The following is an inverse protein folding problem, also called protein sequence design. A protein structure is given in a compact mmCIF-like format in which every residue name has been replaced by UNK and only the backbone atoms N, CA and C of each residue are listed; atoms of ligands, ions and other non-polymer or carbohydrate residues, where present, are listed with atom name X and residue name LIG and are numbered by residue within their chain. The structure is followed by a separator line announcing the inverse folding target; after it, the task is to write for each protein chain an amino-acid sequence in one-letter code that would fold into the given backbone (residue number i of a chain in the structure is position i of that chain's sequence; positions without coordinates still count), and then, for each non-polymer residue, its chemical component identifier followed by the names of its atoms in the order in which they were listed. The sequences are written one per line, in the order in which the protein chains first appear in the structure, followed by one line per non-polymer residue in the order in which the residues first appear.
data_IF_885438408001
#
_entry.id   IF_885438408001
#
_cell.length_a   1.000
_cell.length_b   1.000
_cell.length_c   1.000
_cell.angle_alpha   90.00
_cell.angle_beta   90.00
_cell.angle_gamma   90.00
#
_symmetry.space_group_name_H-M   'P 1'
#
loop_
_entity.id
_entity.type
_entity.pdbx_description
1 polymer ?
#
# COMPACT_ATOMS: atom_id res chain seq x y z
N UNK A 1 -14.54 -34.14 51.98
CA UNK A 1 -15.98 -33.52 52.52
C UNK A 1 -15.92 -32.31 52.73
N UNK A 2 -16.51 -31.67 51.64
CA UNK A 2 -17.78 -31.71 50.48
C UNK A 2 -17.53 -31.22 49.69
N UNK A 3 -17.66 -31.89 48.04
CA UNK A 3 -17.12 -31.32 46.67
C UNK A 3 -18.85 -30.17 46.48
N UNK A 4 -18.20 -29.53 45.77
CA UNK A 4 -19.31 -28.29 44.85
C UNK A 4 -18.91 -28.42 43.62
N UNK A 5 -19.95 -29.37 42.77
CA UNK A 5 -19.96 -29.75 41.83
C UNK A 5 -20.60 -28.28 41.01
N UNK A 6 -19.61 -27.71 40.15
CA UNK A 6 -20.43 -26.76 39.40
C UNK A 6 -21.17 -27.46 37.91
N UNK A 7 -22.14 -27.60 37.94
CA UNK A 7 -22.96 -28.04 36.61
C UNK A 7 -22.82 -27.26 35.23
N UNK A 8 -22.23 -28.10 34.58
CA UNK A 8 -22.66 -27.63 32.52
C UNK A 8 -23.41 -27.70 32.81
N UNK A 9 -24.07 -26.82 31.86
CA UNK A 9 -25.23 -26.56 31.03
C UNK A 9 -24.67 -26.43 29.65
N UNK A 10 -25.08 -27.47 28.66
CA UNK A 10 -24.96 -27.57 27.58
C UNK A 10 -26.12 -27.06 26.87
N UNK A 11 -25.97 -25.56 25.80
CA UNK A 11 -26.35 -24.90 25.21
C UNK A 11 -26.27 -25.81 23.85
N UNK A 12 -27.57 -25.97 22.94
CA UNK A 12 -27.48 -26.55 22.07
C UNK A 12 -27.46 -25.77 20.77
N UNK A 13 -26.66 -26.26 19.78
CA UNK A 13 -26.58 -25.64 18.62
C UNK A 13 -28.66 -25.36 17.34
N UNK A 14 -28.41 -24.10 17.13
CA UNK A 14 -29.58 -23.81 16.78
C UNK A 14 -28.95 -23.59 15.61
N UNK A 15 -28.99 -24.35 14.62
CA UNK A 15 -29.01 -24.47 12.89
C UNK A 15 -29.78 -23.05 12.52
N UNK A 16 -29.44 -22.37 12.35
CA UNK A 16 -30.08 -21.07 11.32
C UNK A 16 -29.97 -21.40 9.66
N UNK A 17 -31.08 -22.30 9.05
CA UNK A 17 -31.21 -21.76 7.71
C UNK A 17 -31.20 -20.98 6.75
N UNK A 18 -30.50 -20.45 6.10
CA UNK A 18 -30.73 -18.94 5.20
C UNK A 18 -30.58 -19.72 3.35
N UNK A 19 -31.78 -19.41 2.68
CA UNK A 19 -31.92 -20.02 1.55
C UNK A 19 -31.06 -19.88 0.52
N UNK A 20 -30.34 -20.28 -0.40
CA UNK A 20 -29.82 -19.86 -1.29
C UNK A 20 -30.33 -19.36 -2.44
N UNK A 21 -30.62 -18.04 -2.54
CA UNK A 21 -31.08 -17.60 -3.85
C UNK A 21 -30.13 -17.00 -4.81
N UNK A 22 -29.89 -17.24 -5.71
CA UNK A 22 -28.94 -17.48 -6.80
C UNK A 22 -30.50 -16.23 -7.91
N UNK A 23 -30.02 -15.25 -8.52
CA UNK A 23 -31.16 -14.25 -9.20
C UNK A 23 -30.90 -15.07 -10.57
N UNK A 24 -32.46 -15.94 -11.29
CA UNK A 24 -32.77 -16.48 -11.83
C UNK A 24 -32.80 -15.52 -12.96
N UNK A 25 -32.46 -15.13 -13.92
CA UNK A 25 -32.46 -14.26 -15.14
C UNK A 25 -33.79 -15.00 -15.91
N UNK A 26 -34.92 -14.16 -15.78
CA UNK A 26 -35.76 -14.65 -17.03
C UNK A 26 -35.42 -14.39 -18.37
N UNK A 27 -35.34 -15.59 -19.03
CA UNK A 27 -35.51 -15.74 -20.64
C UNK A 27 -36.86 -15.78 -21.08
N UNK A 28 -36.46 -14.10 -21.97
CA UNK A 28 -37.94 -13.44 -22.37
C UNK A 28 -37.67 -14.36 -24.26
N UNK A 29 -38.39 -15.25 -24.86
CA UNK A 29 -37.87 -16.05 -26.31
C UNK A 29 -38.85 -14.36 -26.85
N UNK A 30 -38.44 -14.58 -28.21
CA UNK A 30 -39.16 -14.25 -29.20
C UNK A 30 -37.70 -15.15 -30.29
N UNK A 31 -38.50 -15.17 -31.26
CA UNK A 31 -39.17 -15.85 -32.38
C UNK A 31 -37.35 -15.96 -33.53
N UNK A 32 -37.01 -17.00 -34.14
CA UNK A 32 -36.41 -17.32 -35.01
C UNK A 32 -36.04 -16.95 -36.20
N UNK A 33 -35.44 -16.06 -37.07
CA UNK A 33 -35.19 -15.70 -39.11
C UNK A 33 -33.70 -15.77 -38.57
N UNK A 34 -33.73 -16.97 -39.55
CA UNK A 34 -32.37 -17.11 -40.15
C UNK A 34 -32.08 -16.49 -40.95
N UNK A 35 -30.87 -15.80 -40.91
CA UNK A 35 -29.98 -15.36 -42.06
C UNK A 35 -28.35 -15.70 -41.84
N UNK A 36 -27.82 -16.57 -42.35
CA UNK A 36 -26.53 -17.19 -42.70
C UNK A 36 -25.22 -16.09 -43.11
N UNK A 37 -25.21 -15.41 -42.36
CA UNK A 37 -23.25 -14.75 -42.17
C UNK A 37 -22.31 -15.19 -41.07
N UNK A 38 -21.72 -16.07 -41.34
CA UNK A 38 -20.32 -16.69 -40.56
C UNK A 38 -20.10 -15.64 -39.14
N UNK A 39 -19.61 -16.04 -37.80
CA UNK A 39 -19.42 -15.41 -36.85
C UNK A 39 -17.96 -14.33 -37.15
N UNK A 40 -17.89 -13.58 -37.81
CA UNK A 40 -16.76 -12.92 -38.15
C UNK A 40 -15.80 -12.89 -36.55
N UNK A 41 -14.57 -13.40 -35.83
CA UNK A 41 -13.84 -13.54 -34.66
C UNK A 41 -13.76 -12.02 -34.84
N UNK A 42 -14.61 -11.12 -33.53
CA UNK A 42 -14.24 -10.15 -33.08
C UNK A 42 -13.42 -10.02 -31.83
N UNK A 43 -12.42 -10.87 -31.88
CA UNK A 43 -11.24 -10.68 -31.12
C UNK A 43 -10.56 -9.49 -31.13
N UNK A 44 -10.87 -8.51 -30.27
CA UNK A 44 -10.06 -7.23 -30.13
C UNK A 44 -8.72 -7.50 -30.74
N UNK A 45 -8.10 -7.13 -31.90
CA UNK A 45 -6.73 -6.97 -32.56
C UNK A 45 -5.47 -6.47 -30.90
N UNK A 46 -4.93 -7.47 -30.70
CA UNK A 46 -4.20 -7.40 -30.05
C UNK A 46 -3.10 -5.87 -30.12
N UNK A 47 -3.37 -4.91 -29.61
CA UNK A 47 -2.57 -3.34 -29.84
C UNK A 47 -1.08 -4.27 -29.52
N UNK A 48 -0.31 -5.16 -29.71
CA UNK A 48 0.84 -5.67 -30.72
C UNK A 48 1.34 -5.47 -31.90
N UNK A 49 1.00 -4.21 -32.59
CA UNK A 49 1.36 -3.43 -33.81
C UNK A 49 3.19 -3.04 -33.83
N UNK A 50 4.07 -4.08 -34.13
CA UNK A 50 5.16 -3.43 -34.49
C UNK A 50 5.54 -1.98 -34.10
N UNK A 51 5.85 -1.81 -33.13
CA UNK A 51 6.96 -0.89 -32.48
C UNK A 51 8.62 -1.41 -31.64
N UNK A 52 8.79 -2.06 -32.87
CA UNK A 52 10.29 -2.30 -33.08
C UNK A 52 10.91 -1.42 -33.30
N UNK A 53 11.55 -0.29 -32.28
CA UNK A 53 11.96 0.86 -32.66
C UNK A 53 13.79 0.10 -32.54
N UNK A 54 14.20 0.80 -33.14
CA UNK A 54 15.60 0.42 -33.74
C UNK A 54 16.66 -0.08 -32.28
N UNK A 55 17.44 -1.13 -32.24
CA UNK A 55 18.13 -1.16 -31.22
C UNK A 55 19.38 -0.18 -31.88
N UNK A 56 19.24 0.80 -30.79
CA UNK A 56 20.89 1.51 -30.65
C UNK A 56 21.99 0.44 -30.18
N UNK A 57 23.02 0.73 -30.74
CA UNK A 57 24.32 0.13 -30.74
C UNK A 57 24.84 -0.35 -29.53
N UNK A 58 25.16 -1.55 -28.43
CA UNK A 58 26.15 -1.72 -27.23
C UNK A 58 26.95 -1.15 -26.80
N UNK A 59 28.04 -0.13 -28.17
CA UNK A 59 28.82 -0.09 -27.81
C UNK A 59 29.16 0.75 -27.00
N UNK A 60 27.93 1.82 -26.52
CA UNK A 60 28.34 3.03 -25.72
C UNK A 60 27.72 2.60 -24.10
N UNK A 61 27.64 1.39 -24.08
CA UNK A 61 27.15 1.17 -22.50
C UNK A 61 27.91 0.95 -21.85
N UNK A 62 29.11 0.81 -22.21
CA UNK A 62 30.47 0.11 -20.68
C UNK A 62 30.63 1.09 -19.53
N UNK A 63 31.14 2.24 -20.10
CA UNK A 63 31.62 3.51 -19.24
C UNK A 63 30.78 4.15 -18.45
N UNK A 64 29.42 3.98 -18.69
CA UNK A 64 27.65 4.44 -18.09
C UNK A 64 27.26 3.18 -16.96
N UNK A 65 27.75 2.09 -17.44
CA UNK A 65 27.16 0.77 -16.23
C UNK A 65 27.94 0.73 -15.03
N UNK A 66 29.14 0.67 -15.33
CA UNK A 66 30.11 0.90 -13.84
C UNK A 66 29.35 2.37 -13.19
N UNK A 67 29.26 3.43 -13.71
CA UNK A 67 29.17 4.34 -12.96
C UNK A 67 27.84 4.39 -12.24
N UNK A 68 26.45 3.87 -13.52
CA UNK A 68 25.33 3.78 -12.70
C UNK A 68 25.54 2.92 -11.45
N UNK A 69 25.90 1.59 -11.43
CA UNK A 69 26.01 0.63 -10.56
C UNK A 69 27.16 0.82 -9.16
N UNK A 70 27.89 1.53 -9.38
CA UNK A 70 28.57 2.42 -8.23
C UNK A 70 27.48 3.38 -7.46
N UNK A 71 27.14 4.35 -8.21
CA UNK A 71 26.04 5.11 -7.68
C UNK A 71 25.02 4.58 -7.07
N UNK A 72 24.06 3.74 -7.19
CA UNK A 72 23.22 2.69 -6.72
C UNK A 72 23.71 2.01 -5.56
N UNK A 73 24.73 1.34 -5.20
CA UNK A 73 25.53 0.76 -3.88
C UNK A 73 25.68 1.85 -3.10
N UNK A 74 26.10 3.05 -3.52
CA UNK A 74 26.63 3.93 -2.62
C UNK A 74 25.36 4.68 -1.79
N UNK A 75 24.29 4.96 -2.74
CA UNK A 75 23.10 5.12 -2.33
C UNK A 75 22.27 4.12 -1.01
N UNK A 76 22.57 3.00 -1.70
CA UNK A 76 21.75 1.57 -0.70
C UNK A 76 22.53 2.03 0.90
N UNK A 77 23.96 2.08 0.95
CA UNK A 77 25.14 1.92 1.82
C UNK A 77 24.35 3.20 2.75
N UNK A 78 24.65 4.16 2.11
CA UNK A 78 24.27 5.74 3.05
C UNK A 78 22.63 5.10 3.62
N UNK A 79 21.78 4.80 2.92
CA UNK A 79 20.55 4.54 3.59
C UNK A 79 20.97 3.38 4.53
N UNK A 80 21.46 2.44 4.58
CA UNK A 80 21.36 1.32 5.49
C UNK A 80 22.18 2.17 6.63
N UNK A 81 23.28 3.08 6.19
CA UNK A 81 23.77 3.69 7.43
C UNK A 81 22.64 4.67 8.19
N UNK A 82 21.89 5.36 7.61
CA UNK A 82 21.19 6.12 8.07
C UNK A 82 19.98 4.80 9.18
N UNK A 83 19.61 4.13 8.78
CA UNK A 83 18.31 2.79 9.25
C UNK A 83 19.59 2.39 10.66
N UNK A 84 20.75 2.53 10.35
CA UNK A 84 21.63 1.93 11.56
C UNK A 84 21.81 3.26 12.84
N UNK A 85 21.86 4.58 12.31
CA UNK A 85 22.38 5.46 13.08
C UNK A 85 20.93 5.81 13.97
N UNK A 86 19.59 5.62 13.72
CA UNK A 86 18.69 6.01 14.57
C UNK A 86 18.34 4.65 15.34
N UNK A 87 18.72 3.83 15.64
CA UNK A 87 18.90 3.09 16.66
C UNK A 87 18.19 2.68 18.23
N UNK A 88 18.37 4.60 18.48
CA UNK A 88 18.24 4.83 20.23
C UNK A 88 16.67 5.41 19.43
N UNK A 89 16.57 5.87 18.53
CA UNK A 89 15.31 6.72 18.07
C UNK A 89 14.74 6.02 17.32
N UNK A 90 14.04 4.93 17.30
CA UNK A 90 14.06 4.27 15.95
C UNK A 90 12.10 4.68 15.12
N UNK A 91 11.74 5.53 15.91
CA UNK A 91 10.99 6.67 15.09
C UNK A 91 11.10 7.31 13.79
N UNK A 92 12.06 7.71 13.99
CA UNK A 92 12.28 8.66 13.38
C UNK A 92 12.51 8.11 11.88
N UNK A 93 12.83 6.65 11.66
CA UNK A 93 12.75 5.95 10.28
C UNK A 93 11.36 5.84 9.86
N UNK A 94 10.39 6.00 10.52
CA UNK A 94 9.15 5.63 9.77
C UNK A 94 8.60 5.66 8.83
N UNK A 95 8.59 7.47 8.43
CA UNK A 95 8.50 7.94 7.18
C UNK A 95 9.28 7.38 6.15
N UNK A 96 10.94 7.14 6.33
CA UNK A 96 11.92 6.65 5.54
C UNK A 96 11.48 5.59 5.33
N UNK A 97 10.90 4.38 6.41
CA UNK A 97 10.93 2.96 5.85
C UNK A 97 9.20 2.86 4.95
N UNK A 98 8.14 3.88 5.16
CA UNK A 98 6.90 3.90 4.53
C UNK A 98 7.48 4.34 2.89
N UNK A 99 8.32 5.18 2.53
CA UNK A 99 8.81 6.49 1.02
C UNK A 99 9.54 4.61 0.21
N UNK A 100 10.43 3.92 1.65
CA UNK A 100 11.21 2.96 1.01
C UNK A 100 10.19 1.67 0.28
N UNK A 101 8.85 1.53 0.95
CA UNK A 101 8.00 0.29 0.52
C UNK A 101 7.27 1.01 -0.52
N UNK A 102 6.76 2.25 -0.25
CA UNK A 102 6.15 2.62 -1.31
C UNK A 102 6.19 3.44 -2.56
N UNK A 103 8.17 3.07 -2.86
CA UNK A 103 9.40 2.81 -4.10
C UNK A 103 9.08 1.34 -4.56
N UNK A 104 8.48 0.54 -3.30
CA UNK A 104 8.81 -0.79 -3.73
C UNK A 104 10.62 -1.26 -3.93
N UNK A 105 11.41 -0.54 -2.71
CA UNK A 105 12.74 -0.90 -3.13
C UNK A 105 13.38 -1.51 -1.92
N UNK A 106 12.27 -1.84 -0.76
CA UNK A 106 12.21 -2.82 0.52
C UNK A 106 13.19 -3.35 0.51
N UNK A 107 13.48 -4.68 -0.46
CA UNK A 107 14.31 -5.52 -0.79
C UNK A 107 15.69 -5.44 -0.19
N UNK A 108 15.90 -4.29 -0.87
CA UNK A 108 17.69 -3.55 -0.36
C UNK A 108 17.88 -3.77 1.18
N UNK A 109 16.82 -3.17 1.65
CA UNK A 109 17.01 -2.41 3.32
C UNK A 109 16.25 -3.43 4.33
N UNK A 110 15.83 -4.62 4.03
CA UNK A 110 14.76 -5.59 4.81
C UNK A 110 15.75 -6.05 5.98
N UNK A 111 16.70 -6.29 6.25
CA UNK A 111 17.19 -6.00 7.61
C UNK A 111 17.01 -5.14 8.27
N UNK A 112 17.10 -3.67 7.98
CA UNK A 112 17.13 -2.30 8.87
C UNK A 112 15.79 -2.22 8.86
N UNK A 113 15.02 -2.40 8.07
CA UNK A 113 13.33 -2.54 8.50
C UNK A 113 12.53 -3.33 9.39
N UNK A 114 12.58 -4.80 9.35
CA UNK A 114 12.72 -5.51 10.15
C UNK A 114 13.01 -5.26 11.73
N UNK A 115 14.46 -5.08 11.99
CA UNK A 115 15.20 -4.53 13.08
C UNK A 115 14.48 -2.70 13.81
N UNK A 116 14.06 -2.53 12.74
CA UNK A 116 13.62 -0.90 13.02
C UNK A 116 12.13 -1.46 13.85
N UNK A 117 11.47 -1.76 13.32
CA UNK A 117 9.87 -2.07 13.67
C UNK A 117 9.90 -3.05 14.52
N UNK A 118 10.69 -3.82 14.47
CA UNK A 118 11.06 -5.01 15.52
C UNK A 118 11.02 -4.25 17.55
N UNK A 119 12.23 -3.41 16.81
CA UNK A 119 12.56 -2.29 18.06
C UNK A 119 11.52 -2.03 18.57
N UNK A 120 10.60 -1.09 17.83
CA UNK A 120 9.43 0.12 17.99
C UNK A 120 8.08 -0.49 18.24
N UNK A 121 8.58 -2.09 18.22
CA UNK A 121 7.02 -3.08 18.54
C UNK A 121 7.45 -3.51 19.84
N UNK A 122 8.80 -3.62 20.14
CA UNK A 122 8.95 -3.67 21.60
C UNK A 122 9.29 -2.82 22.86
N UNK A 123 9.34 -1.11 21.90
CA UNK A 123 8.93 -0.10 22.86
C UNK A 123 7.29 -0.16 24.04
N UNK A 124 6.73 -1.07 22.54
CA UNK A 124 5.42 -0.78 23.51
C UNK A 124 4.56 0.39 22.57
N UNK A 125 2.97 -0.39 22.43
CA UNK A 125 2.00 0.52 21.92
C UNK A 125 1.28 1.93 23.02
N UNK A 126 1.99 2.38 23.40
CA UNK A 126 1.61 3.63 24.65
C UNK A 126 2.41 4.16 23.99
N UNK A 127 1.87 4.85 22.92
CA UNK A 127 2.25 6.19 22.71
C UNK A 127 1.62 7.45 22.13
N UNK A 128 2.18 8.90 22.47
CA UNK A 128 1.21 9.99 22.16
C UNK A 128 1.65 10.96 21.44
N UNK A 129 1.80 10.40 19.91
CA UNK A 129 1.85 11.24 18.98
C UNK A 129 0.77 11.41 18.62
N UNK A 130 0.92 12.09 16.92
CA UNK A 130 -0.47 12.68 15.92
C UNK A 130 -0.85 11.74 15.68
N UNK A 131 -2.14 11.65 15.05
CA UNK A 131 -2.98 10.25 14.41
C UNK A 131 -2.00 9.91 13.43
N UNK A 132 -1.63 11.05 12.61
CA UNK A 132 -0.52 10.31 11.19
C UNK A 132 0.67 9.43 12.08
N UNK A 133 1.03 9.89 12.90
CA UNK A 133 2.33 8.79 13.69
C UNK A 133 1.35 7.28 14.25
N UNK A 134 0.86 7.65 14.73
CA UNK A 134 -0.27 6.50 15.65
C UNK A 134 -0.84 5.52 14.09
N UNK A 135 -0.71 6.28 13.43
CA UNK A 135 -1.75 5.10 12.50
C UNK A 135 -0.52 4.99 11.15
N UNK A 136 0.44 5.54 10.58
CA UNK A 136 1.76 5.00 10.16
C UNK A 136 2.28 3.80 10.85
N UNK A 137 2.74 3.86 12.26
CA UNK A 137 3.27 3.04 12.95
C UNK A 137 2.32 2.05 13.34
N UNK A 138 0.76 1.54 13.11
CA UNK A 138 0.02 0.44 13.14
C UNK A 138 0.71 -0.18 11.61
N UNK A 139 0.02 0.67 10.58
CA UNK A 139 0.22 -0.35 9.66
C UNK A 139 1.64 -0.47 9.46
N UNK A 140 2.59 -0.05 9.12
CA UNK A 140 3.95 -0.88 8.92
C UNK A 140 4.02 -1.81 10.06
N UNK A 141 3.61 -2.24 11.06
CA UNK A 141 3.93 -2.94 12.08
C UNK A 141 3.06 -4.17 11.81
N UNK A 142 1.73 -4.40 11.51
CA UNK A 142 1.36 -5.00 11.03
C UNK A 142 1.41 -5.84 9.22
N UNK A 143 1.70 -4.52 8.52
CA UNK A 143 2.31 -5.12 7.63
C UNK A 143 3.64 -6.08 7.50
N UNK A 144 4.82 -5.96 8.21
CA UNK A 144 5.92 -6.74 8.54
C UNK A 144 5.08 -8.32 9.66
N UNK A 145 4.01 -8.00 9.60
CA UNK A 145 3.35 -8.98 10.28
C UNK A 145 3.06 -9.29 12.23
N UNK A 146 3.58 -8.24 12.74
CA UNK A 146 3.46 -7.85 14.40
C UNK A 146 1.88 -7.91 14.12
N UNK A 147 1.61 -8.54 15.24
CA UNK A 147 0.58 -8.02 15.70
C UNK A 147 -0.06 -7.00 16.96
N UNK A 148 -0.84 -6.01 16.40
CA UNK A 148 -1.00 -4.67 16.99
C UNK A 148 -2.42 -4.74 17.30
N UNK A 149 -2.89 -4.26 18.57
CA UNK A 149 -4.27 -4.33 18.47
C UNK A 149 -4.74 -2.95 18.07
N UNK A 150 -6.26 -2.88 18.05
CA UNK A 150 -6.95 -1.56 17.49
C UNK A 150 -7.25 -0.45 18.30
N UNK A 151 -6.96 -1.12 19.63
CA UNK A 151 -6.69 -0.45 21.01
C UNK A 151 -6.16 0.88 20.94
N UNK A 152 -5.06 0.81 20.30
CA UNK A 152 -3.60 1.73 19.75
C UNK A 152 -4.72 3.14 19.50
N UNK A 153 -5.75 2.82 18.66
CA UNK A 153 -6.82 3.72 18.74
C UNK A 153 -7.78 4.66 19.56
N UNK A 154 -7.63 3.89 21.00
CA UNK A 154 -8.39 4.73 22.37
C UNK A 154 -8.03 5.96 22.30
N UNK A 155 -7.30 6.65 21.95
CA UNK A 155 -6.64 8.11 22.34
C UNK A 155 -7.52 9.37 21.33
N UNK A 156 -8.02 8.43 20.19
CA UNK A 156 -8.04 9.50 18.91
C UNK A 156 -9.97 9.38 19.38
N UNK A 157 -10.59 8.54 20.10
CA UNK A 157 -11.73 8.79 20.02
C UNK A 157 -12.29 8.88 21.15
N UNK A 158 -13.36 9.89 21.10
CA UNK A 158 -14.30 10.52 22.19
C UNK A 158 -14.92 9.52 22.86
N UNK A 159 -15.51 10.16 24.07
CA UNK A 159 -16.43 9.66 25.06
C UNK A 159 -17.13 8.34 24.85
N UNK A 160 -18.16 8.60 23.53
CA UNK A 160 -19.24 7.58 22.73
C UNK A 160 -18.51 7.26 21.89
N UNK A 161 -17.17 7.07 21.82
CA UNK A 161 -16.30 5.96 20.82
C UNK A 161 -16.36 6.37 19.50
N UNK A 162 -17.19 7.77 19.46
CA UNK A 162 -17.12 8.40 18.03
C UNK A 162 -15.27 8.93 18.04
N UNK A 163 -14.84 9.32 16.88
CA UNK A 163 -13.49 10.43 16.34
C UNK A 163 -13.66 11.73 17.02
N UNK A 164 -12.86 11.72 17.35
CA UNK A 164 -12.54 13.39 18.16
C UNK A 164 -12.47 14.22 17.28
N UNK A 165 -12.80 15.69 17.47
CA UNK A 165 -13.47 17.02 16.46
C UNK A 165 -11.46 17.25 16.04
N UNK A 166 -10.68 17.28 17.06
CA UNK A 166 -9.49 17.86 16.90
C UNK A 166 -8.65 16.95 15.73
N UNK A 167 -9.15 15.54 15.07
CA UNK A 167 -8.86 15.04 14.22
C UNK A 167 -9.65 15.01 12.74
N UNK A 168 -10.55 16.04 12.73
CA UNK A 168 -11.72 16.03 11.34
C UNK A 168 -11.26 16.64 10.24
N UNK A 169 -9.85 17.77 10.91
CA UNK A 169 -8.84 18.08 10.21
C UNK A 169 -7.77 17.90 9.55
N UNK A 170 -7.21 16.93 9.87
CA UNK A 170 -5.61 16.08 9.81
C UNK A 170 -6.02 15.78 8.60
N UNK A 171 -5.74 16.06 7.41
CA UNK A 171 -5.64 15.20 6.03
C UNK A 171 -4.45 13.84 6.11
N UNK A 172 -3.57 14.64 6.81
CA UNK A 172 -2.06 13.60 6.73
C UNK A 172 -2.72 12.22 7.70
N UNK A 173 -3.27 12.67 8.40
CA UNK A 173 -3.57 11.67 10.13
C UNK A 173 -4.47 11.05 9.40
N UNK A 174 -5.54 11.62 8.40
CA UNK A 174 -7.22 10.55 8.13
C UNK A 174 -6.55 9.76 7.19
N UNK A 175 -5.59 10.69 5.99
CA UNK A 175 -5.41 9.50 4.86
C UNK A 175 -4.55 8.46 5.52
N UNK A 176 -3.57 8.41 6.19
CA UNK A 176 -2.74 7.66 7.15
C UNK A 176 -4.18 6.96 7.52
N UNK A 177 -4.58 6.82 8.72
CA UNK A 177 -5.87 6.17 9.41
C UNK A 177 -6.82 5.30 8.47
N UNK A 178 -7.05 6.18 7.36
CA UNK A 178 -7.64 5.18 5.71
C UNK A 178 -6.70 3.98 5.86
N UNK A 179 -5.55 4.06 5.49
CA UNK A 179 -4.69 2.90 4.94
C UNK A 179 -4.24 1.89 5.71
N UNK A 180 -4.50 2.50 6.88
CA UNK A 180 -3.89 1.57 8.18
C UNK A 180 -5.39 0.88 8.48
N UNK A 181 -6.77 1.31 8.51
CA UNK A 181 -8.13 0.36 8.65
C UNK A 181 -8.39 -0.37 7.56
N UNK A 182 -7.46 -0.78 6.50
CA UNK A 182 -7.90 -1.63 5.50
C UNK A 182 -6.97 -2.86 5.74
N UNK A 183 -6.06 -2.76 6.72
CA UNK A 183 -5.60 -3.89 7.55
C UNK A 183 -5.96 -4.28 8.37
N UNK A 184 -7.27 -3.77 8.78
CA UNK A 184 -8.23 -4.65 9.64
C UNK A 184 -8.72 -6.59 9.86
N UNK A 185 -8.32 -7.25 10.67
CA UNK A 185 -9.41 -8.33 10.57
C UNK A 185 -10.84 -8.12 11.36
N UNK A 186 -11.02 -9.84 10.92
CA UNK A 186 -12.92 -9.80 11.62
C UNK A 186 -12.77 -9.66 12.97
N UNK A 187 -13.80 -8.79 13.85
CA UNK A 187 -14.00 -8.74 15.05
C UNK A 187 -13.06 -7.02 15.68
N UNK A 188 -12.64 -5.97 14.18
CA UNK A 188 -11.69 -4.88 14.87
C UNK A 188 -12.97 -3.74 14.34
N UNK A 189 -13.69 -3.68 15.34
CA UNK A 189 -15.28 -2.83 15.22
C UNK A 189 -14.54 -1.66 15.11
N UNK A 190 -13.55 -1.12 15.47
CA UNK A 190 -12.55 0.84 15.90
C UNK A 190 -12.28 0.72 14.16
N UNK A 191 -11.66 -0.33 13.88
CA UNK A 191 -11.13 -0.03 12.58
C UNK A 191 -11.91 -0.39 11.63
N UNK A 192 -13.49 -0.57 11.79
CA UNK A 192 -14.69 -1.10 10.39
C UNK A 192 -14.62 0.66 10.87
N UNK A 193 -15.41 1.05 11.70
CA UNK A 193 -15.53 2.50 11.96
C UNK A 193 -14.62 3.39 11.41
N UNK A 194 -13.18 3.38 11.88
CA UNK A 194 -12.13 3.62 11.30
C UNK A 194 -12.02 3.91 9.68
N UNK A 195 -12.11 3.06 9.13
CA UNK A 195 -12.52 3.12 7.56
C UNK A 195 -13.55 3.37 7.22
N UNK A 196 -14.31 3.81 7.43
CA UNK A 196 -15.95 4.38 7.00
C UNK A 196 -16.10 5.94 7.37
N UNK A 197 -15.47 6.36 8.69
CA UNK A 197 -15.21 7.57 8.92
C UNK A 197 -14.12 8.13 7.81
N UNK A 198 -12.76 7.66 8.11
CA UNK A 198 -11.95 8.46 7.03
C UNK A 198 -12.52 8.38 5.64
N UNK A 199 -12.77 7.65 5.12
CA UNK A 199 -13.80 7.71 3.55
C UNK A 199 -14.43 8.58 3.36
N UNK A 200 -15.57 8.61 4.13
CA UNK A 200 -16.75 9.88 4.06
C UNK A 200 -16.16 11.05 4.39
N UNK A 201 -15.19 11.57 5.42
CA UNK A 201 -14.17 12.61 5.58
C UNK A 201 -13.34 13.16 4.89
N UNK A 202 -12.59 12.23 4.24
CA UNK A 202 -11.71 12.62 3.31
C UNK A 202 -12.23 12.40 1.53
N UNK A 203 -13.73 12.03 1.28
CA UNK A 203 -14.71 12.82 0.60
C UNK A 203 -14.93 14.59 0.54
N UNK A 204 -15.41 14.54 1.65
CA UNK A 204 -16.26 15.84 1.96
C UNK A 204 -14.72 16.28 1.49
N UNK A 205 -13.59 16.34 2.67
CA UNK A 205 -12.40 17.31 2.10
C UNK A 205 -11.91 17.25 0.68
N UNK A 206 -12.39 16.69 0.16
CA UNK A 206 -11.98 16.47 -1.31
C UNK A 206 -12.59 17.63 -2.23
N UNK A 207 -13.76 18.13 -1.64
CA UNK A 207 -15.01 19.03 -2.47
C UNK A 207 -14.50 19.99 -2.62
N UNK A 208 -13.08 21.08 -1.72
CA UNK A 208 -12.92 22.34 -2.06
C UNK A 208 -11.36 22.11 -1.87
N UNK A 209 -10.58 21.29 -2.48
CA UNK A 209 -8.72 20.77 -2.56
C UNK A 209 -9.11 21.58 -3.94
N UNK A 210 -7.62 21.50 -4.12
CA UNK A 210 -6.71 22.00 -5.33
C UNK A 210 -6.90 20.42 -6.39
N UNK A 211 -6.63 20.35 -7.39
CA UNK A 211 -7.04 19.68 -8.35
C UNK A 211 -5.67 18.46 -7.77
N UNK A 212 -4.56 18.70 -7.36
CA UNK A 212 -3.29 17.76 -7.22
C UNK A 212 -3.61 17.13 -5.84
N UNK A 213 -3.88 17.95 -4.85
CA UNK A 213 -4.32 16.91 -3.18
C UNK A 213 -5.21 16.48 -3.36
N UNK A 214 -6.60 17.03 -4.12
CA UNK A 214 -8.06 16.23 -4.67
C UNK A 214 -7.21 14.07 -5.01
N UNK A 215 -6.89 14.88 -5.82
CA UNK A 215 -6.11 13.67 -7.05
C UNK A 215 -5.09 12.37 -6.10
N UNK A 216 -4.35 12.76 -5.31
CA UNK A 216 -3.81 12.07 -3.90
C UNK A 216 -4.56 11.33 -3.24
N UNK A 217 -5.85 11.96 -2.93
CA UNK A 217 -6.60 11.47 -1.49
C UNK A 217 -7.59 10.64 -2.40
N UNK A 218 -8.26 11.07 -3.45
CA UNK A 218 -8.76 10.07 -4.35
C UNK A 218 -8.15 8.33 -4.55
N UNK A 219 -6.70 8.65 -5.05
CA UNK A 219 -5.70 7.33 -5.73
C UNK A 219 -6.02 6.40 -4.11
N UNK A 220 -5.42 7.30 -3.06
CA UNK A 220 -5.41 6.50 -1.49
C UNK A 220 -6.48 6.04 -1.51
N UNK A 221 -7.94 6.63 -1.63
CA UNK A 221 -8.67 5.91 -1.36
C UNK A 221 -9.34 4.75 -2.37
N UNK A 222 -9.41 4.79 -3.24
CA UNK A 222 -9.25 3.58 -4.67
C UNK A 222 -8.25 2.76 -4.21
N UNK A 223 -7.43 2.54 -4.10
CA UNK A 223 -6.35 1.81 -4.02
C UNK A 223 -5.46 2.39 -2.63
N UNK A 224 -5.82 0.79 -1.95
CA UNK A 224 -4.87 1.17 -0.32
C UNK A 224 -3.38 0.51 -1.07
N UNK A 225 -2.48 1.32 -0.48
CA UNK A 225 -1.13 1.17 -0.62
C UNK A 225 -0.69 -0.88 -0.41
N UNK A 226 -1.15 -0.93 0.59
CA UNK A 226 -0.96 -2.51 0.76
C UNK A 226 -1.22 -3.54 -0.19
N UNK A 227 -2.72 -2.84 -0.74
CA UNK A 227 -3.46 -3.73 -1.98
C UNK A 227 -3.05 -3.64 -3.41
N UNK A 228 -1.86 -2.93 -3.69
CA UNK A 228 -1.38 -2.45 -4.59
C UNK A 228 -0.01 -3.22 -5.23
N UNK A 229 -0.31 -3.47 -6.26
CA UNK A 229 0.87 -4.02 -6.86
C UNK A 229 2.21 -3.52 -7.02
N UNK A 230 3.33 -3.81 -6.36
CA UNK A 230 4.75 -3.16 -6.16
C UNK A 230 5.21 -2.82 -7.80
N UNK A 231 4.94 -3.66 -8.87
CA UNK A 231 5.43 -2.66 -9.72
C UNK A 231 4.75 -1.82 -10.42
N UNK A 232 3.15 -1.43 -10.07
CA UNK A 232 2.68 -0.74 -10.85
C UNK A 232 2.97 1.43 -10.02
N UNK A 233 4.34 1.11 -9.09
CA UNK A 233 4.46 2.15 -8.15
C UNK A 233 4.93 3.16 -9.20
N UNK A 234 5.55 2.82 -10.38
CA UNK A 234 5.86 3.94 -11.34
C UNK A 234 5.02 5.16 -11.64
N UNK A 235 4.17 5.20 -11.30
CA UNK A 235 3.21 6.35 -11.64
C UNK A 235 3.32 6.89 -9.93
N UNK A 236 3.18 6.69 -8.98
CA UNK A 236 3.70 7.09 -7.09
C UNK A 236 4.50 7.88 -7.59
N UNK A 237 5.92 7.24 -7.71
CA UNK A 237 7.51 7.89 -8.01
C UNK A 237 7.60 8.64 -8.83
N UNK A 238 6.67 8.76 -10.08
CA UNK A 238 6.67 9.66 -10.80
C UNK A 238 6.45 10.82 -9.99
N UNK A 239 5.13 10.91 -9.74
CA UNK A 239 4.18 12.20 -8.82
C UNK A 239 5.87 12.61 -7.29
N UNK A 240 6.25 11.71 -6.90
CA UNK A 240 7.33 11.80 -5.58
C UNK A 240 8.50 12.50 -6.14
N UNK A 241 8.48 12.28 -7.21
CA UNK A 241 10.18 12.60 -8.06
C UNK A 241 10.01 14.27 -8.50
N UNK A 242 8.51 14.44 -9.07
CA UNK A 242 8.16 15.98 -9.55
C UNK A 242 7.82 16.54 -8.51
N UNK A 243 7.53 16.47 -7.17
CA UNK A 243 7.35 17.25 -6.18
C UNK A 243 8.47 16.83 -4.90
N UNK A 244 9.45 16.60 -5.19
CA UNK A 244 10.91 16.29 -4.73
C UNK A 244 11.70 17.63 -4.81
N UNK A 245 12.12 18.91 -3.81
CA UNK A 245 12.73 19.69 -4.26
C UNK A 245 13.72 19.67 -3.80
N UNK A 246 14.47 20.78 -3.61
CA UNK A 246 16.00 20.77 -3.06
C UNK A 246 16.17 21.35 -1.53
N UNK A 247 15.15 21.48 -1.10
CA UNK A 247 15.05 21.42 0.37
C UNK A 247 14.73 20.19 1.26
N UNK A 248 14.26 19.23 0.38
CA UNK A 248 13.74 17.99 1.18
C UNK A 248 15.53 17.34 1.50
N UNK A 249 15.02 16.22 2.62
CA UNK A 249 16.11 15.70 3.31
C UNK A 249 16.81 14.66 2.19
N UNK A 250 18.03 14.79 2.23
CA UNK A 250 19.27 14.20 1.57
C UNK A 250 18.94 12.74 1.55
N UNK A 251 18.49 11.84 2.65
CA UNK A 251 17.55 10.38 2.51
C UNK A 251 16.81 10.38 1.17
N UNK A 252 15.81 11.52 1.27
CA UNK A 252 14.97 10.71 -0.19
C UNK A 252 15.49 10.93 -1.50
N UNK A 253 16.45 12.15 -1.65
CA UNK A 253 16.96 11.59 -2.84
C UNK A 253 17.71 10.69 -3.09
N UNK A 254 18.62 9.86 -1.83
CA UNK A 254 18.82 9.01 -2.29
C UNK A 254 18.29 7.32 -2.24
N UNK A 255 17.08 7.56 -1.86
CA UNK A 255 15.87 6.49 -2.15
C UNK A 255 15.39 6.66 -3.28
N UNK A 256 15.20 8.12 -4.17
CA UNK A 256 14.91 7.83 -5.69
C UNK A 256 15.48 7.74 -6.82
N UNK A 257 17.10 8.49 -6.10
CA UNK A 257 18.19 7.31 -7.22
C UNK A 257 18.25 6.02 -7.37
N UNK A 258 17.96 5.21 -6.16
CA UNK A 258 17.87 3.70 -6.46
C UNK A 258 17.01 3.04 -6.43
N UNK A 259 15.77 3.91 -6.59
CA UNK A 259 14.30 3.46 -7.28
C UNK A 259 14.60 3.75 -9.02
N UNK A 260 15.54 5.25 -9.20
CA UNK A 260 15.47 4.97 -10.60
C UNK A 260 16.10 3.98 -10.85
N UNK A 261 17.23 4.01 -10.70
CA UNK A 261 18.07 3.16 -11.39
C UNK A 261 17.25 1.65 -11.36
N UNK A 262 16.90 0.94 -10.51
CA UNK A 262 16.26 -0.57 -10.19
C UNK A 262 14.62 -0.48 -11.27
N UNK A 263 14.16 0.79 -11.36
CA UNK A 263 12.98 0.98 -12.38
C UNK A 263 13.71 0.31 -14.16
N UNK A 264 14.98 1.44 -14.05
CA UNK A 264 15.67 0.75 -15.46
C UNK A 264 16.38 -0.41 -15.36
N UNK A 265 16.43 -1.02 -14.64
CA UNK A 265 17.19 -2.18 -14.52
C UNK A 265 16.26 -3.46 -14.63
N UNK A 266 14.20 -3.19 -13.69
CA UNK A 266 13.48 -3.92 -14.13
C UNK A 266 13.05 -3.64 -15.89
N UNK A 267 12.94 -2.67 -16.10
CA UNK A 267 12.54 -3.08 -17.72
C UNK A 267 13.21 -3.58 -18.92
N UNK A 268 14.73 -3.42 -18.34
CA UNK A 268 15.48 -4.00 -19.67
C UNK A 268 15.05 -5.82 -19.15
N UNK A 269 15.32 -5.98 -18.05
CA UNK A 269 14.85 -7.42 -17.88
C UNK A 269 13.59 -7.67 -18.28
N UNK A 270 12.50 -6.76 -18.13
CA UNK A 270 11.15 -7.52 -18.27
C UNK A 270 11.28 -7.73 -20.43
N UNK A 271 12.06 -6.37 -20.77
CA UNK A 271 12.10 -6.10 -22.01
C UNK A 271 12.82 -7.64 -23.10
N UNK A 272 13.85 -8.25 -21.92
CA UNK A 272 14.63 -9.04 -22.42
C UNK A 272 13.82 -10.83 -22.55
N UNK A 273 12.67 -10.48 -21.15
CA UNK A 273 12.14 -11.92 -21.09
C UNK A 273 10.95 -11.89 -22.18
N UNK A 274 10.27 -10.39 -22.53
CA UNK A 274 9.34 -10.91 -23.49
C UNK A 274 9.21 -11.31 -24.66
N UNK A 275 11.03 -10.60 -25.02
CA UNK A 275 11.23 -11.02 -26.50
C UNK A 275 11.78 -12.81 -26.55
N UNK A 276 12.21 -13.43 -25.35
CA UNK A 276 12.17 -14.53 -25.49
C UNK A 276 10.86 -15.59 -25.85
N UNK A 277 9.37 -14.97 -24.60
CA UNK A 277 8.62 -15.50 -24.85
C UNK A 277 7.49 -15.44 -25.94
N UNK A 278 7.47 -14.10 -26.52
CA UNK A 278 6.87 -14.31 -27.93
C UNK A 278 7.86 -14.63 -29.58
N UNK A 279 8.70 -15.46 -28.80
CA UNK A 279 9.47 -16.23 -30.28
C UNK A 279 8.15 -17.29 -31.10
#
# INVERSE_FOLDING_TARGET
MALIATKISSRSCFVSAYPNNSPTFLISKFPNTVDSLSPANTAKRSILRNVHASVSNPSKQFHNKTSLEYSHELNIKKIKNILSANVDVPSENLEMIDVIQSLGIDLHFRQGIEQTLHMIYKEGLQFNGDLHEIALRFRLLRQEGHYVQESIFKNILDKKGGFKDVVKNDVKGLTELFEASELRVEGEETLDGAREFTYSRLNELCSGRESHQKQEIMKSLAQPRHKTVRGLTSKRFTSMIKIAGQEDPEWLQSLLRVAEIDSIRLKSLTQGEMSQTFK
#
